data_IF_025484782186
#
_entry.id   IF_025484782186
#
_cell.length_a   1.000
_cell.length_b   1.000
_cell.length_c   1.000
_cell.angle_alpha   90.00
_cell.angle_beta   90.00
_cell.angle_gamma   90.00
#
_symmetry.space_group_name_H-M   'P 1'
#
loop_
_entity.id
_entity.type
_entity.pdbx_description
1 polymer ?
#
# COMPACT_ATOMS: atom_id res chain seq x y z
N UNK A 1 29.77 17.59 -8.87
CA UNK A 1 29.45 15.65 -9.50
C UNK A 1 27.58 15.62 -10.04
N UNK A 2 27.17 15.74 -10.66
CA UNK A 2 25.79 15.39 -10.91
C UNK A 2 25.53 14.22 -11.47
N UNK A 3 24.75 13.42 -10.93
CA UNK A 3 23.82 12.30 -10.88
C UNK A 3 22.86 12.00 -11.19
N UNK A 4 22.45 11.78 -12.54
CA UNK A 4 21.52 11.76 -13.23
C UNK A 4 20.61 10.53 -12.77
N UNK A 5 19.66 10.64 -11.83
CA UNK A 5 18.86 9.66 -11.23
C UNK A 5 17.71 9.27 -12.70
N UNK A 6 18.47 7.97 -12.90
CA UNK A 6 17.54 6.77 -14.36
C UNK A 6 16.31 7.18 -14.35
N UNK A 7 15.88 7.81 -15.20
CA UNK A 7 14.74 7.33 -16.06
C UNK A 7 14.13 6.10 -16.53
N UNK A 8 14.81 5.22 -15.99
CA UNK A 8 15.01 3.53 -16.36
C UNK A 8 14.04 2.55 -15.84
N UNK A 9 13.63 2.70 -14.27
CA UNK A 9 13.18 2.09 -13.54
C UNK A 9 11.64 2.09 -13.02
N UNK A 10 11.12 3.28 -12.87
CA UNK A 10 9.69 3.66 -13.29
C UNK A 10 9.10 3.06 -13.88
N UNK A 11 9.39 2.27 -15.23
CA UNK A 11 8.30 1.62 -16.04
C UNK A 11 8.50 0.11 -15.94
N UNK A 12 9.32 -0.09 -15.16
CA UNK A 12 9.28 -2.36 -15.21
C UNK A 12 8.42 -2.59 -13.95
N UNK A 13 7.72 -1.73 -12.93
CA UNK A 13 7.14 -1.60 -12.05
C UNK A 13 5.66 -2.13 -13.19
N UNK A 14 5.06 -1.37 -14.15
CA UNK A 14 4.04 -1.81 -14.87
C UNK A 14 3.56 -2.60 -15.42
N UNK A 15 4.67 -3.59 -15.61
CA UNK A 15 4.49 -4.63 -16.42
C UNK A 15 3.88 -6.04 -15.61
N UNK A 16 3.77 -6.06 -14.62
CA UNK A 16 2.93 -6.67 -13.50
C UNK A 16 1.45 -6.50 -13.27
N UNK A 17 1.32 -4.98 -13.17
CA UNK A 17 0.36 -4.34 -13.35
C UNK A 17 -0.67 -4.51 -14.65
N UNK A 18 0.08 -4.75 -15.73
CA UNK A 18 -0.92 -5.19 -16.90
C UNK A 18 -1.84 -6.29 -16.79
N UNK A 19 -1.60 -7.22 -15.97
CA UNK A 19 -3.00 -8.36 -15.91
C UNK A 19 -3.85 -8.57 -14.95
N UNK A 20 -4.07 -7.14 -13.88
CA UNK A 20 -5.19 -6.82 -12.73
C UNK A 20 -5.80 -6.03 -13.30
N UNK A 21 -6.86 -5.31 -13.54
CA UNK A 21 -7.95 -3.97 -13.89
C UNK A 21 -7.51 -3.21 -13.17
N UNK A 22 -7.21 -2.20 -13.06
CA UNK A 22 -6.48 -0.68 -12.39
C UNK A 22 -7.73 -0.94 -11.31
N UNK A 23 -8.85 -1.08 -11.28
CA UNK A 23 -9.86 -1.03 -10.60
C UNK A 23 -10.07 -2.02 -9.16
N UNK A 24 -8.90 -2.50 -9.24
CA UNK A 24 -8.54 -3.83 -8.37
C UNK A 24 -6.97 -3.59 -7.90
N UNK A 25 -6.68 -2.61 -7.99
CA UNK A 25 -4.90 -2.53 -7.84
C UNK A 25 -4.88 -1.20 -6.85
N UNK A 26 -4.28 -0.77 -5.56
CA UNK A 26 -3.91 -0.04 -4.97
C UNK A 26 -2.65 0.30 -5.18
N UNK A 27 -1.89 1.51 -5.80
CA UNK A 27 -0.53 1.74 -5.60
C UNK A 27 -0.03 2.35 -4.75
N UNK A 28 0.76 2.15 -3.65
CA UNK A 28 1.43 3.02 -2.68
C UNK A 28 1.99 3.92 -2.81
N UNK A 29 2.76 5.38 -2.68
CA UNK A 29 3.38 6.09 -2.82
C UNK A 29 4.54 6.03 -1.18
N UNK A 30 5.26 5.65 -1.11
CA UNK A 30 6.20 5.91 0.17
C UNK A 30 7.19 6.30 0.13
N UNK A 31 7.86 6.77 1.15
CA UNK A 31 9.63 7.38 1.61
C UNK A 31 10.05 6.33 1.60
N UNK A 32 11.58 6.64 1.29
CA UNK A 32 12.40 5.58 1.61
C UNK A 32 12.73 4.88 3.56
N UNK A 33 12.83 4.03 3.29
CA UNK A 33 12.62 3.37 4.57
C UNK A 33 11.12 3.56 5.16
N UNK A 34 9.97 2.97 4.83
CA UNK A 34 8.69 3.73 5.09
C UNK A 34 8.74 3.20 6.95
N UNK A 35 7.86 4.28 7.61
CA UNK A 35 7.64 3.28 8.92
C UNK A 35 5.89 3.02 8.82
N UNK A 36 5.38 2.69 9.79
CA UNK A 36 4.38 1.71 9.75
C UNK A 36 3.24 3.23 9.49
N UNK A 37 3.66 4.15 10.06
CA UNK A 37 2.72 5.58 10.49
C UNK A 37 2.50 5.94 8.74
N UNK A 38 3.57 5.74 7.73
CA UNK A 38 3.48 6.24 7.02
C UNK A 38 3.03 5.08 5.97
N UNK A 39 3.11 4.49 6.36
CA UNK A 39 1.76 2.70 5.37
C UNK A 39 0.46 3.28 5.81
N UNK A 40 -0.15 3.74 7.09
CA UNK A 40 -1.60 4.13 7.42
C UNK A 40 -1.43 5.70 6.80
N UNK A 41 -0.89 6.63 6.52
CA UNK A 41 -1.09 7.63 5.55
C UNK A 41 -1.13 7.47 3.89
N UNK A 42 -0.42 6.60 3.84
CA UNK A 42 -0.49 5.60 2.12
C UNK A 42 -1.63 5.13 2.04
N UNK A 43 -1.79 3.86 2.66
CA UNK A 43 -3.39 3.30 2.27
C UNK A 43 -4.46 4.63 2.96
N UNK A 44 -4.43 5.64 3.16
CA UNK A 44 -5.65 6.17 3.99
C UNK A 44 -5.89 6.78 2.54
N UNK A 45 -4.55 7.69 1.79
CA UNK A 45 -4.69 8.26 0.66
C UNK A 45 -5.01 7.64 -0.35
N UNK A 46 -4.27 6.14 -0.83
CA UNK A 46 -4.62 5.39 -1.78
C UNK A 46 -5.65 5.14 -2.19
N UNK A 47 -6.60 4.71 -0.81
CA UNK A 47 -7.84 3.96 -0.97
C UNK A 47 -8.84 5.33 -0.94
N UNK A 48 -8.81 6.57 -0.77
CA UNK A 48 -9.34 7.74 -0.84
C UNK A 48 -10.34 8.14 0.75
N UNK A 49 -10.11 7.69 1.43
CA UNK A 49 -10.58 7.04 2.68
C UNK A 49 -10.94 9.11 3.11
N UNK A 50 -12.55 9.41 3.68
CA UNK A 50 -12.39 10.56 4.18
C UNK A 50 -12.23 11.45 5.18
N UNK A 51 -11.80 12.56 4.79
CA UNK A 51 -10.98 13.37 6.14
C UNK A 51 -9.19 12.66 6.28
N UNK A 52 -8.67 13.61 7.08
CA UNK A 52 -7.43 13.50 7.43
C UNK A 52 -7.19 12.09 8.16
N UNK A 53 -5.78 11.14 8.13
CA UNK A 53 -5.68 9.83 8.68
C UNK A 53 -5.93 10.37 10.22
N UNK A 54 -6.70 9.42 10.76
CA UNK A 54 -6.67 9.43 12.66
C UNK A 54 -5.62 9.57 13.19
N UNK A 55 -5.20 9.96 14.26
CA UNK A 55 -4.08 10.11 14.80
C UNK A 55 -3.75 9.15 15.66
N UNK A 56 -4.97 8.36 16.14
CA UNK A 56 -5.14 7.13 16.72
C UNK A 56 -4.36 5.48 15.57
N UNK A 57 -3.52 4.93 15.93
CA UNK A 57 -3.07 3.74 14.92
C UNK A 57 -4.12 2.50 14.75
N UNK A 58 -5.02 2.52 15.67
CA UNK A 58 -5.87 1.29 15.52
C UNK A 58 -7.08 1.75 14.83
N UNK A 59 -7.67 3.36 15.07
CA UNK A 59 -8.47 3.54 14.31
C UNK A 59 -8.61 3.69 12.96
N UNK A 60 -7.30 3.92 12.37
CA UNK A 60 -6.45 4.24 11.09
C UNK A 60 -6.43 2.91 10.28
N UNK A 61 -5.74 1.69 10.87
CA UNK A 61 -5.72 0.53 10.82
C UNK A 61 -7.07 -0.17 10.81
N UNK A 62 -8.26 0.38 11.45
CA UNK A 62 -9.51 -0.30 11.22
C UNK A 62 -10.01 0.35 10.01
N UNK A 63 -10.35 1.51 9.84
CA UNK A 63 -10.24 2.38 8.46
C UNK A 63 -10.24 1.56 7.24
N UNK A 64 -8.70 1.66 7.22
CA UNK A 64 -8.01 0.69 6.38
C UNK A 64 -8.22 -0.57 5.96
N UNK A 65 -8.78 -1.42 6.88
CA UNK A 65 -8.93 -2.75 6.86
C UNK A 65 -10.54 -2.62 6.50
N UNK A 66 -11.35 -1.94 7.00
CA UNK A 66 -13.19 -1.82 6.26
C UNK A 66 -12.82 -1.29 5.37
N UNK A 67 -12.26 -0.67 4.72
CA UNK A 67 -12.04 -0.35 3.07
C UNK A 67 -11.37 -1.39 2.46
N UNK A 68 -10.46 -1.83 2.19
CA UNK A 68 -9.80 -3.06 2.10
C UNK A 68 -10.83 -4.06 1.61
N UNK A 69 -11.40 -5.00 2.90
CA UNK A 69 -12.42 -5.52 3.00
C UNK A 69 -13.75 -5.51 2.01
N UNK A 70 -13.83 -3.99 1.84
CA UNK A 70 -15.57 -3.56 1.58
C UNK A 70 -14.85 -3.74 -0.25
N UNK A 71 -13.48 -3.55 -0.41
CA UNK A 71 -13.23 -3.92 -1.61
C UNK A 71 -12.20 -4.50 -2.02
N UNK A 72 -11.78 -5.86 -2.01
CA UNK A 72 -10.50 -6.46 -2.36
C UNK A 72 -9.43 -5.06 -3.84
N UNK A 73 -8.69 -5.19 -3.06
CA UNK A 73 -7.59 -4.07 -3.69
C UNK A 73 -6.29 -5.52 -3.64
N UNK A 74 -5.44 -5.46 -4.95
CA UNK A 74 -4.12 -6.03 -4.59
C UNK A 74 -3.26 -4.71 -4.40
N UNK A 75 -2.59 -4.69 -3.60
CA UNK A 75 -1.83 -3.84 -2.95
C UNK A 75 -0.34 -4.30 -3.80
N UNK A 76 0.05 -2.96 -4.45
CA UNK A 76 1.57 -2.79 -5.12
C UNK A 76 2.76 -1.77 -4.69
N UNK A 77 3.58 -2.26 -3.59
CA UNK A 77 4.40 -1.38 -3.33
C UNK A 77 5.79 -1.15 -3.89
N UNK A 78 5.74 -0.75 -4.46
CA UNK A 78 6.83 -0.14 -5.43
C UNK A 78 8.57 0.03 -4.86
N UNK A 79 9.70 -0.29 -5.08
CA UNK A 79 11.25 -0.42 -4.15
C UNK A 79 11.01 -1.44 -2.85
N UNK A 80 10.42 -2.77 -2.94
CA UNK A 80 9.74 -3.39 -1.64
C UNK A 80 11.09 -3.48 -1.37
N UNK A 81 12.33 -3.15 -1.88
CA UNK A 81 13.71 -3.79 -1.20
C UNK A 81 13.96 -2.75 -0.11
N UNK A 82 13.32 -1.25 0.19
CA UNK A 82 13.15 -0.30 0.77
C UNK A 82 12.39 -0.45 1.98
N UNK A 83 11.55 -1.67 2.40
CA UNK A 83 10.63 -1.95 3.34
C UNK A 83 11.34 -2.29 4.91
N UNK A 84 11.28 -1.47 5.57
CA UNK A 84 11.71 -1.69 7.15
C UNK A 84 10.76 -3.28 7.20
N UNK A 85 11.73 -4.44 8.59
CA UNK A 85 10.72 -4.97 9.11
C UNK A 85 9.47 -4.78 9.45
N UNK A 86 9.62 -3.70 10.39
CA UNK A 86 8.18 -3.06 10.83
C UNK A 86 7.31 -2.60 10.04
N UNK A 87 7.50 -2.00 8.51
CA UNK A 87 6.48 -1.97 7.57
C UNK A 87 6.22 -3.14 6.86
N UNK A 88 6.67 -4.60 7.02
CA UNK A 88 6.57 -5.77 6.22
C UNK A 88 5.85 -6.64 7.31
N UNK A 89 5.85 -6.58 8.52
CA UNK A 89 5.04 -6.63 9.46
C UNK A 89 3.33 -6.46 9.56
N UNK A 90 3.70 -4.70 9.74
CA UNK A 90 2.61 -4.16 9.63
C UNK A 90 1.35 -4.33 8.06
N UNK A 91 1.98 -4.64 6.80
CA UNK A 91 1.56 -5.18 5.87
C UNK A 91 1.20 -6.93 5.75
N UNK A 92 1.91 -7.66 6.03
CA UNK A 92 1.47 -8.91 7.01
C UNK A 92 0.23 -9.17 7.58
N UNK A 93 0.37 -7.82 8.59
CA UNK A 93 -0.97 -7.73 9.65
C UNK A 93 -2.13 -7.63 9.50
N UNK A 94 -2.30 -6.93 8.31
CA UNK A 94 -3.08 -6.32 7.26
C UNK A 94 -3.91 -7.47 6.50
N UNK A 95 -2.66 -8.06 5.61
CA UNK A 95 -3.39 -9.05 4.81
C UNK A 95 -4.08 -10.22 5.72
N UNK A 96 -3.33 -10.77 6.85
CA UNK A 96 -3.67 -11.82 7.53
C UNK A 96 -5.21 -11.22 8.49
N UNK A 97 -5.19 -9.75 8.39
CA UNK A 97 -6.49 -9.63 9.45
C UNK A 97 -7.72 -9.26 8.25
N UNK A 98 -7.63 -9.56 6.98
CA UNK A 98 -8.46 -9.36 5.71
C UNK A 98 -9.03 -10.94 5.66
N UNK A 99 -10.65 -11.09 5.49
CA UNK A 99 -11.19 -11.96 5.50
C UNK A 99 -10.86 -12.43 4.57
N UNK A 100 -10.70 -14.04 4.85
CA UNK A 100 -9.88 -14.50 3.05
C UNK A 100 -10.56 -14.40 1.88
N UNK A 101 -10.65 -14.06 1.14
CA UNK A 101 -11.03 -13.74 -0.11
C UNK A 101 -12.50 -15.03 -0.33
N UNK A 102 -13.35 -14.78 0.21
CA UNK A 102 -14.59 -15.80 -0.22
C UNK A 102 -14.37 -16.51 -1.77
N UNK A 103 -14.33 -17.37 -2.08
CA UNK A 103 -14.04 -18.25 -3.73
C UNK A 103 -15.39 -17.70 -4.37
N UNK A 104 -15.20 -16.74 -5.74
CA UNK A 104 -16.04 -16.13 -6.14
C UNK A 104 -16.49 -17.53 -7.16
#
# INVERSE_FOLDING_TARGET
MTGDSGVGKTFATHAVLAGYPAHRSCALSLPSRPTPADLRTAFHDALGLPGPPPDDPGVCDNAVLDALAAQPRTVVVDEAHQLSPAAFEYLRYLYDSLPACAPF
#
